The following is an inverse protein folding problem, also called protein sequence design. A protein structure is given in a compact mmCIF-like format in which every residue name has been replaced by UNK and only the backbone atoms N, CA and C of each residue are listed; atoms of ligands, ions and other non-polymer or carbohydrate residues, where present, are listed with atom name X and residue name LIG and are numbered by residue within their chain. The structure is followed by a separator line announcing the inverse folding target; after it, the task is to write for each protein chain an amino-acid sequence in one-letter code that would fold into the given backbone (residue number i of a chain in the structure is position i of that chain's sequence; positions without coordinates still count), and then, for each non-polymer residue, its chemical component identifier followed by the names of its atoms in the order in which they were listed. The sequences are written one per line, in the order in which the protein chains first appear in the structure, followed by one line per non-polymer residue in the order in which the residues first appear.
data_IF_127234495330
#
_entry.id   IF_127234495330
#
_cell.length_a   1.000
_cell.length_b   1.000
_cell.length_c   1.000
_cell.angle_alpha   90.00
_cell.angle_beta   90.00
_cell.angle_gamma   90.00
#
_symmetry.space_group_name_H-M   'P 1'
#
loop_
_entity.id
_entity.type
_entity.pdbx_description
1 polymer ?
#
# COMPACT_ATOMS: atom_id res chain seq x y z
N UNK A 1 10.50 -3.58 13.97
CA UNK A 1 10.05 -3.37 11.84
C UNK A 1 8.71 -3.49 12.47
N UNK A 2 7.56 -2.49 11.75
CA UNK A 2 6.42 -2.82 11.76
C UNK A 2 5.73 -2.93 10.29
N UNK A 3 4.22 -3.57 10.28
CA UNK A 3 3.70 -4.03 9.32
C UNK A 3 2.14 -3.92 9.84
N UNK A 4 1.59 -2.36 9.19
CA UNK A 4 0.31 -2.31 9.22
C UNK A 4 -0.70 -2.04 8.40
N UNK A 5 -2.16 -2.78 8.01
CA UNK A 5 -2.76 -2.70 7.07
C UNK A 5 -4.26 -2.30 7.69
N UNK A 6 -5.56 -1.05 7.06
CA UNK A 6 -6.10 -1.05 7.27
C UNK A 6 -7.17 -0.77 6.21
N UNK A 7 -8.34 -1.31 6.05
CA UNK A 7 -9.09 -0.85 5.26
C UNK A 7 -9.93 0.38 5.55
N UNK A 8 -9.75 1.57 4.78
CA UNK A 8 -9.59 2.88 4.72
C UNK A 8 -11.36 3.25 3.90
N UNK A 9 -12.15 4.25 3.86
CA UNK A 9 -13.42 4.73 3.01
C UNK A 9 -13.82 4.51 1.83
N UNK A 10 -14.36 3.54 1.54
CA UNK A 10 -14.67 3.58 0.52
C UNK A 10 -15.29 5.07 -0.20
N UNK A 11 -15.72 5.91 0.29
CA UNK A 11 -16.42 7.09 0.41
C UNK A 11 -15.41 8.16 -0.35
N UNK A 12 -15.28 9.50 -0.80
CA UNK A 12 -15.02 10.28 -1.48
C UNK A 12 -14.74 11.12 0.51
N UNK A 13 -13.98 11.70 1.12
CA UNK A 13 -13.76 12.16 2.21
C UNK A 13 -13.30 14.08 2.14
N UNK A 14 -13.66 14.60 2.94
CA UNK A 14 -13.11 16.13 3.07
C UNK A 14 -12.15 16.14 4.40
N UNK A 15 -11.17 17.26 4.59
CA UNK A 15 -10.74 17.66 5.27
C UNK A 15 -10.75 19.02 5.63
N UNK A 16 -11.30 19.68 6.57
CA UNK A 16 -11.82 21.22 6.94
C UNK A 16 -12.34 21.60 5.50
N UNK A 17 -12.99 20.89 5.02
CA UNK A 17 -14.23 21.20 3.52
C UNK A 17 -13.30 21.43 2.55
N UNK A 18 -12.45 20.62 2.73
CA UNK A 18 -11.51 20.62 1.26
C UNK A 18 -11.66 18.69 1.02
N UNK A 19 -11.84 18.69 -0.21
CA UNK A 19 -11.77 17.50 -0.81
C UNK A 19 -10.60 16.42 -0.93
N UNK A 20 -10.41 14.99 -0.04
CA UNK A 20 -9.10 14.53 -0.25
C UNK A 20 -8.51 13.51 -1.39
N UNK A 21 -8.13 14.01 -2.21
CA UNK A 21 -7.27 12.45 -2.78
C UNK A 21 -6.98 11.73 -2.78
N UNK A 22 -6.21 11.38 -1.51
CA UNK A 22 -5.65 10.14 -0.71
C UNK A 22 -5.93 10.37 0.71
N UNK A 23 -5.66 9.10 1.45
CA UNK A 23 -5.03 9.32 2.95
C UNK A 23 -4.14 8.39 2.91
N UNK A 24 -3.12 8.80 3.91
CA UNK A 24 -1.49 7.83 5.00
C UNK A 24 -1.80 7.96 6.10
N UNK A 25 -1.42 6.64 6.91
CA UNK A 25 -1.16 6.75 8.39
C UNK A 25 -0.07 6.42 7.97
N UNK A 26 0.49 6.99 9.14
CA UNK A 26 1.89 6.58 9.94
C UNK A 26 1.84 6.86 11.59
N UNK A 27 2.75 5.52 11.84
CA UNK A 27 3.01 5.33 13.52
C UNK A 27 4.25 6.55 13.34
N UNK A 28 4.91 7.26 13.78
CA UNK A 28 5.71 7.68 14.36
C UNK A 28 6.40 7.81 15.56
N UNK A 29 7.82 8.53 16.12
CA UNK A 29 7.51 8.61 17.66
C UNK A 29 8.50 7.20 18.19
N UNK A 30 8.03 6.36 17.76
CA UNK A 30 8.29 4.50 18.01
C UNK A 30 9.88 4.65 17.37
N UNK A 31 10.57 4.09 18.39
CA UNK A 31 12.27 3.90 17.89
C UNK A 31 12.13 2.52 16.71
N UNK A 32 11.89 2.58 15.55
CA UNK A 32 12.33 1.80 14.54
C UNK A 32 12.40 2.23 13.42
N UNK A 33 13.38 1.39 12.54
CA UNK A 33 14.18 1.52 11.87
C UNK A 33 13.35 1.55 10.14
N UNK A 34 12.26 0.84 10.27
CA UNK A 34 11.30 0.48 9.37
C UNK A 34 9.62 -0.04 10.07
N UNK A 35 8.96 1.36 9.13
CA UNK A 35 7.47 1.20 9.31
C UNK A 35 6.95 0.80 8.05
N UNK A 36 6.02 0.32 7.50
CA UNK A 36 5.11 -0.14 6.51
C UNK A 36 3.60 0.18 7.09
N UNK A 37 2.84 1.27 6.29
CA UNK A 37 1.31 1.35 6.18
C UNK A 37 0.75 1.20 5.17
N UNK A 38 -0.13 0.00 5.15
CA UNK A 38 -0.85 0.00 3.64
C UNK A 38 -2.75 0.51 4.24
N UNK A 39 -3.05 1.20 3.24
CA UNK A 39 -4.27 1.96 3.08
C UNK A 39 -5.22 1.63 2.19
N UNK A 40 -6.10 1.11 2.65
CA UNK A 40 -7.38 1.45 0.85
C UNK A 40 -7.90 2.65 1.07
N UNK A 41 -8.39 3.49 0.19
CA UNK A 41 -9.06 4.44 0.10
C UNK A 41 -9.80 5.06 -1.66
N UNK A 42 -11.27 4.61 -1.35
CA UNK A 42 -12.27 4.59 -2.84
C UNK A 42 -11.42 3.65 -3.66
N UNK A 43 -11.64 2.05 -3.04
CA UNK A 43 -10.67 1.24 -3.79
C UNK A 43 -9.70 1.13 -3.99
N UNK A 44 -9.04 2.10 -4.05
CA UNK A 44 -7.46 2.53 -4.15
C UNK A 44 -6.20 2.14 -2.93
N UNK A 45 -5.43 0.97 -3.40
CA UNK A 45 -4.55 0.39 -2.50
C UNK A 45 -3.28 1.54 -2.18
N UNK A 46 -3.00 2.20 -0.81
CA UNK A 46 -1.58 3.24 -0.61
C UNK A 46 -0.96 2.74 0.30
N UNK A 47 0.41 2.72 -0.18
CA UNK A 47 1.42 2.15 0.45
C UNK A 47 1.89 3.76 1.28
N UNK A 48 2.61 3.48 2.53
CA UNK A 48 3.43 4.58 2.96
C UNK A 48 4.69 3.60 3.27
N UNK A 49 6.09 4.25 3.40
CA UNK A 49 7.14 3.42 4.18
C UNK A 49 7.96 4.46 4.97
N UNK A 50 8.19 4.60 5.94
CA UNK A 50 9.08 5.07 7.10
C UNK A 50 10.44 4.56 7.06
N UNK A 51 11.27 5.14 6.84
CA UNK A 51 13.02 4.44 7.26
C UNK A 51 13.67 5.19 7.34
N UNK A 52 14.73 4.80 8.70
CA UNK A 52 15.97 5.42 8.57
C UNK A 52 16.68 5.97 7.61
N UNK A 53 17.43 7.00 7.49
CA UNK A 53 17.89 7.30 6.97
C UNK A 53 19.52 6.64 6.36
N UNK A 54 19.94 6.45 5.54
CA UNK A 54 20.95 5.35 4.73
C UNK A 54 20.20 3.82 4.94
N UNK A 55 19.61 3.74 5.60
CA UNK A 55 18.72 2.01 5.91
C UNK A 55 18.54 1.45 4.31
N UNK A 56 17.68 2.11 3.51
CA UNK A 56 17.45 1.79 2.39
C UNK A 56 17.43 2.77 1.40
N UNK A 57 17.95 2.34 0.09
CA UNK A 57 18.57 2.82 -1.03
C UNK A 57 16.44 3.14 -1.63
N UNK A 58 16.02 4.18 -1.51
CA UNK A 58 14.47 4.77 -2.12
C UNK A 58 14.52 4.24 -3.47
N UNK A 59 15.43 4.06 -4.73
CA UNK A 59 14.78 4.01 -5.44
C UNK A 59 14.72 2.27 -6.20
N UNK A 60 15.88 1.76 -5.41
CA UNK A 60 16.03 0.56 -5.61
C UNK A 60 14.89 -0.64 -4.57
N UNK A 61 14.22 0.15 -3.85
CA UNK A 61 13.14 -0.25 -3.10
C UNK A 61 11.50 0.19 -3.48
N UNK A 62 11.76 0.93 -4.28
CA UNK A 62 10.76 1.37 -4.96
C UNK A 62 10.21 0.52 -6.10
N UNK A 63 11.82 -0.04 -6.58
CA UNK A 63 11.31 -0.84 -8.15
C UNK A 63 11.44 -2.50 -7.11
N UNK A 64 11.73 -2.75 -5.92
CA UNK A 64 11.12 -4.32 -5.97
C UNK A 64 9.63 -3.93 -5.34
N UNK A 65 9.54 -2.79 -4.94
CA UNK A 65 7.86 -2.86 -4.68
C UNK A 65 7.13 -2.86 -5.29
N UNK A 66 7.24 -2.57 -6.65
CA UNK A 66 6.44 -2.17 -8.00
C UNK A 66 6.26 -3.48 -8.63
N UNK A 67 7.60 -4.16 -8.85
CA UNK A 67 8.05 -5.78 -9.09
C UNK A 67 7.38 -6.67 -7.95
N UNK A 68 7.07 -6.51 -6.63
CA UNK A 68 6.12 -7.24 -5.94
C UNK A 68 4.72 -7.61 -6.27
N UNK A 69 4.58 -5.86 -6.40
CA UNK A 69 3.12 -5.11 -7.09
C UNK A 69 2.31 -6.52 -8.24
N UNK A 70 3.50 -6.31 -9.00
CA UNK A 70 3.01 -6.60 -10.52
C UNK A 70 2.82 -8.11 -10.19
N UNK A 71 3.74 -9.16 -10.02
CA UNK A 71 3.79 -10.25 -9.71
C UNK A 71 2.11 -10.59 -8.61
N UNK A 72 2.09 -10.04 -7.71
CA UNK A 72 0.69 -10.70 -6.90
C UNK A 72 -0.37 -10.09 -7.80
N UNK A 73 -0.33 -9.18 -8.70
CA UNK A 73 -1.46 -8.64 -9.34
C UNK A 73 -1.92 -9.46 -10.81
N UNK A 74 -0.46 -10.13 -11.22
CA UNK A 74 -1.03 -10.92 -12.43
C UNK A 74 -1.19 -12.73 -11.93
N UNK A 75 -0.73 -12.84 -10.58
CA UNK A 75 -0.90 -13.94 -10.26
C UNK A 75 -2.68 -14.24 -10.08
N UNK A 76 -3.07 -13.05 -9.16
CA UNK A 76 -4.46 -12.85 -8.85
C UNK A 76 -5.06 -12.35 -10.25
N UNK A 77 -4.78 -12.19 -11.17
CA UNK A 77 -5.69 -12.15 -12.22
C UNK A 77 -5.97 -13.51 -13.31
N UNK A 78 -4.65 -13.94 -13.09
CA UNK A 78 -4.34 -15.36 -13.85
C UNK A 78 -5.19 -16.58 -13.30
N UNK A 79 -5.35 -16.34 -11.81
CA UNK A 79 -6.49 -17.26 -10.92
C UNK A 79 -7.55 -17.32 -11.36
N UNK A 80 -7.82 -15.82 -11.50
CA UNK A 80 -9.71 -15.35 -11.85
C UNK A 80 -9.87 -15.60 -13.52
N UNK A 81 -9.14 -16.00 -14.00
CA UNK A 81 -9.24 -16.39 -15.65
C UNK A 81 -10.71 -17.39 -15.56
N UNK A 82 -11.44 -16.95 -16.00
CA UNK A 82 -12.97 -18.20 -16.41
C UNK A 82 -12.74 -18.97 -17.51
N UNK A 83 -11.80 -19.78 -17.73
CA UNK A 83 -11.01 -20.89 -18.42
C UNK A 83 -10.71 -21.78 -17.15
N UNK A 84 -10.25 -21.60 -16.26
CA UNK A 84 -10.04 -22.38 -15.49
C UNK A 84 -11.38 -22.84 -14.32
N UNK A 85 -12.69 -22.35 -14.71
CA UNK A 85 -13.68 -22.60 -13.75
C UNK A 85 -14.68 -23.37 -14.37
N UNK A 86 -14.51 -24.36 -15.51
CA UNK A 86 -15.10 -25.63 -16.11
C UNK A 86 -14.82 -26.79 -16.40
N UNK A 87 -14.24 -27.01 -15.31
CA UNK A 87 -13.93 -28.69 -15.23
C UNK A 87 -14.66 -29.58 -13.78
#
# INVERSE_FOLDING_TARGET
MTVSNIIGPVEQMALSNQPVKGLYFMVVGVPQSLTITMLSYMGKLRLAVGTENGLIEAPKFKFCIQNAFDMIFKAAVDHYSPAANNI
#
